data_IF_870596278042
#
_entry.id   IF_870596278042
#
_cell.length_a   1.000
_cell.length_b   1.000
_cell.length_c   1.000
_cell.angle_alpha   90.00
_cell.angle_beta   90.00
_cell.angle_gamma   90.00
#
_symmetry.space_group_name_H-M   'P 1'
#
loop_
_entity.id
_entity.type
_entity.pdbx_description
1 polymer ?
#
# COMPACT_ATOMS: atom_id res chain seq x y z
N UNK A 1 -38.94 28.89 14.92
CA UNK A 1 -37.88 27.99 15.07
C UNK A 1 -38.31 26.57 14.53
N UNK A 2 -36.98 25.81 14.54
CA UNK A 2 -36.95 23.97 14.11
C UNK A 2 -36.93 24.33 12.76
N UNK A 3 -35.95 24.05 12.31
CA UNK A 3 -35.45 22.58 11.58
C UNK A 3 -34.07 22.74 11.51
N UNK A 4 -33.09 22.01 12.44
CA UNK A 4 -31.59 22.23 11.85
C UNK A 4 -31.96 20.82 11.07
N UNK A 5 -31.20 20.72 10.25
CA UNK A 5 -30.85 19.35 9.36
C UNK A 5 -29.59 19.49 8.48
N UNK A 6 -28.21 19.57 9.38
CA UNK A 6 -27.35 19.76 8.81
C UNK A 6 -26.59 18.50 8.57
N UNK A 7 -27.30 17.84 7.13
CA UNK A 7 -26.75 16.03 6.61
C UNK A 7 -25.50 16.77 5.84
N UNK A 8 -24.42 16.67 6.87
CA UNK A 8 -22.50 16.53 6.26
C UNK A 8 -23.05 14.79 5.79
N UNK A 9 -22.94 14.63 4.14
CA UNK A 9 -22.48 13.91 3.99
C UNK A 9 -21.22 13.70 3.55
N UNK A 10 -20.07 13.88 4.86
CA UNK A 10 -18.73 13.34 4.45
C UNK A 10 -18.44 12.04 3.51
N UNK A 11 -18.07 12.27 2.67
CA UNK A 11 -16.89 11.69 1.55
C UNK A 11 -16.65 10.07 1.53
N UNK A 12 -17.01 9.48 0.98
CA UNK A 12 -16.79 8.02 0.76
C UNK A 12 -15.54 8.63 -0.13
N UNK A 13 -14.17 8.55 0.55
CA UNK A 13 -12.85 8.62 -0.39
C UNK A 13 -13.16 7.44 -0.90
N UNK A 14 -13.06 7.09 -2.18
CA UNK A 14 -12.61 5.71 -2.39
C UNK A 14 -10.88 5.26 -1.65
N UNK A 15 -11.04 4.36 -0.39
CA UNK A 15 -10.00 3.67 -0.98
C UNK A 15 -9.65 3.09 -2.31
N UNK A 16 -8.74 2.88 -2.98
CA UNK A 16 -8.08 2.09 -3.92
C UNK A 16 -7.15 1.45 -2.97
N UNK A 17 -7.83 0.24 -2.54
CA UNK A 17 -7.22 -0.67 -2.09
C UNK A 17 -5.80 -0.72 -2.78
N UNK A 18 -4.94 -0.81 -2.72
CA UNK A 18 -3.98 -1.55 -3.46
C UNK A 18 -3.63 -2.64 -3.53
N UNK A 19 -4.71 -3.11 -4.40
CA UNK A 19 -4.80 -4.52 -4.30
C UNK A 19 -3.22 -5.68 -4.02
N UNK A 20 -2.44 -4.96 -4.41
CA UNK A 20 -1.05 -5.60 -3.90
C UNK A 20 -0.16 -4.84 -4.21
N UNK A 21 1.28 -4.48 -3.50
CA UNK A 21 2.11 -3.76 -3.28
C UNK A 21 3.27 -4.95 -4.04
N UNK A 22 4.34 -3.79 -4.79
CA UNK A 22 5.35 -4.04 -5.95
C UNK A 22 6.38 -3.15 -5.26
N UNK A 23 7.69 -3.20 -5.15
CA UNK A 23 8.78 -2.40 -5.74
C UNK A 23 9.16 -2.47 -7.26
N UNK A 24 9.95 -1.26 -7.77
CA UNK A 24 9.99 -0.72 -8.96
C UNK A 24 11.26 -0.07 -9.20
N UNK A 25 11.75 -0.41 -10.48
CA UNK A 25 13.16 0.07 -10.77
C UNK A 25 12.51 0.79 -11.50
N UNK A 26 12.58 2.29 -11.86
CA UNK A 26 11.53 2.89 -13.30
C UNK A 26 10.37 2.65 -13.42
N UNK A 27 9.92 1.90 -14.51
CA UNK A 27 8.67 0.61 -14.93
C UNK A 27 9.21 -0.58 -14.49
N UNK A 28 9.75 -1.11 -14.51
CA UNK A 28 10.28 -2.49 -14.14
C UNK A 28 10.09 -2.84 -12.76
N UNK A 29 9.36 -3.60 -12.49
CA UNK A 29 9.04 -4.67 -11.49
C UNK A 29 9.83 -5.75 -10.85
N UNK A 30 10.26 -5.05 -9.41
CA UNK A 30 11.46 -5.81 -8.82
C UNK A 30 10.77 -6.65 -8.14
N UNK A 31 10.71 -7.93 -8.67
CA UNK A 31 10.09 -9.68 -8.23
C UNK A 31 10.66 -9.80 -7.02
N UNK A 32 12.16 -10.19 -6.94
CA UNK A 32 12.50 -10.36 -5.72
C UNK A 32 12.62 -9.31 -4.17
N UNK A 33 12.82 -7.81 -4.42
CA UNK A 33 12.58 -6.88 -3.44
C UNK A 33 11.27 -6.78 -3.06
N UNK A 34 10.10 -6.95 -3.97
CA UNK A 34 8.65 -7.23 -3.98
C UNK A 34 8.46 -8.59 -2.70
N UNK A 35 9.23 -9.58 -3.03
CA UNK A 35 8.90 -10.76 -2.04
C UNK A 35 9.44 -10.64 -0.77
N UNK A 36 11.15 -10.06 -1.02
CA UNK A 36 11.35 -9.72 0.57
C UNK A 36 10.71 -8.81 1.25
N UNK A 37 10.29 -7.65 0.82
CA UNK A 37 9.86 -6.68 1.28
C UNK A 37 8.59 -7.18 1.96
N UNK A 38 7.72 -8.26 1.18
CA UNK A 38 6.47 -8.39 1.82
C UNK A 38 6.49 -9.40 3.12
N UNK A 39 7.34 -10.43 3.09
CA UNK A 39 7.65 -11.25 3.63
C UNK A 39 8.33 -10.84 5.31
N UNK A 40 9.45 -9.46 5.02
CA UNK A 40 10.22 -9.24 6.02
C UNK A 40 8.53 -8.25 6.57
N UNK A 41 7.86 -7.75 5.99
CA UNK A 41 6.54 -7.11 6.96
C UNK A 41 5.40 -7.75 7.71
N UNK A 42 5.94 -9.40 7.16
CA UNK A 42 4.72 -10.36 7.38
C UNK A 42 3.80 -10.88 6.74
N UNK A 43 3.74 -10.34 5.43
CA UNK A 43 2.91 -11.27 4.35
C UNK A 43 3.34 -12.30 3.56
N UNK A 44 2.96 -12.68 2.79
CA UNK A 44 3.32 -13.66 1.86
C UNK A 44 2.92 -13.49 0.50
N UNK A 45 3.70 -13.26 -0.36
CA UNK A 45 3.94 -13.13 -1.99
C UNK A 45 3.17 -14.48 -2.74
N UNK A 46 2.52 -13.28 -3.56
CA UNK A 46 1.67 -14.19 -4.78
C UNK A 46 2.18 -15.33 -5.11
N UNK A 47 2.20 -16.11 -6.50
CA UNK A 47 3.09 -16.29 -7.58
C UNK A 47 3.22 -15.57 -8.61
N UNK A 48 2.80 -14.45 -8.31
CA UNK A 48 3.10 -13.63 -9.60
C UNK A 48 3.96 -12.75 -8.87
N UNK A 49 4.58 -12.65 -8.14
CA UNK A 49 5.23 -11.73 -7.01
C UNK A 49 4.57 -10.31 -6.30
N UNK A 50 3.16 -10.70 -6.87
CA UNK A 50 2.33 -9.48 -5.58
C UNK A 50 2.24 -9.34 -4.09
N UNK A 51 2.88 -8.57 -3.59
CA UNK A 51 2.44 -8.53 -1.70
C UNK A 51 0.74 -7.85 -1.46
N UNK A 52 0.08 -9.43 -1.41
CA UNK A 52 -1.96 -8.53 -0.91
C UNK A 52 -1.36 -7.27 -0.11
N UNK A 53 -1.87 -6.34 -0.43
CA UNK A 53 -2.26 -5.35 0.93
C UNK A 53 -2.56 -5.86 2.01
N UNK A 54 -3.99 -6.67 1.61
CA UNK A 54 -4.79 -6.63 3.01
C UNK A 54 -3.59 -7.52 4.16
N UNK A 55 -3.06 -8.16 3.76
CA UNK A 55 -2.05 -8.84 4.76
C UNK A 55 -1.37 -7.93 5.19
N UNK A 56 -0.69 -7.11 4.62
CA UNK A 56 0.12 -5.60 5.23
C UNK A 56 -0.63 -4.27 5.11
N UNK A 57 -2.41 -4.41 5.80
CA UNK A 57 -2.70 -3.45 5.78
C UNK A 57 -2.01 -1.83 6.66
N UNK A 58 -1.85 -2.33 7.88
CA UNK A 58 -1.34 -1.40 8.78
C UNK A 58 0.44 -1.57 8.49
N UNK A 59 0.98 -2.07 7.79
CA UNK A 59 2.39 -2.15 7.43
C UNK A 59 2.71 -1.42 5.63
N UNK A 60 1.79 -0.96 5.49
CA UNK A 60 1.73 -0.54 3.72
C UNK A 60 3.23 0.44 3.76
N UNK A 61 3.56 1.47 5.10
CA UNK A 61 4.38 2.47 4.78
C UNK A 61 5.49 2.00 4.85
N UNK A 62 5.74 0.77 6.29
CA UNK A 62 7.09 0.18 6.61
C UNK A 62 7.53 -1.03 4.79
N UNK A 63 6.13 -1.46 4.06
CA UNK A 63 6.32 -1.69 2.74
C UNK A 63 7.47 -0.96 1.68
N UNK A 64 6.83 0.08 2.00
CA UNK A 64 7.39 1.06 0.82
C UNK A 64 8.74 1.57 1.46
N UNK A 65 8.61 1.75 2.90
CA UNK A 65 10.10 2.22 3.86
C UNK A 65 11.27 1.27 2.81
N UNK A 66 10.83 -0.46 3.19
CA UNK A 66 11.86 -0.96 2.53
C UNK A 66 12.40 -1.52 1.16
N UNK A 67 11.38 -1.02 0.22
CA UNK A 67 11.52 -0.55 -0.64
C UNK A 67 12.50 0.29 -1.33
N UNK A 68 11.96 1.64 -0.77
CA UNK A 68 13.46 2.56 -0.34
C UNK A 68 14.82 2.37 -0.13
N UNK A 69 14.88 1.88 0.85
CA UNK A 69 15.96 1.08 1.56
C UNK A 69 16.92 0.25 0.61
N UNK A 70 16.19 -0.22 0.05
CA UNK A 70 16.85 -0.96 -1.36
C UNK A 70 16.85 -0.50 -2.90
N UNK A 71 16.80 0.94 -2.27
CA UNK A 71 16.88 1.49 -3.74
C UNK A 71 15.87 1.99 -4.43
N UNK A 72 14.37 1.58 -4.73
CA UNK A 72 13.45 0.94 -5.43
C UNK A 72 12.35 1.90 -4.75
N UNK A 73 11.26 2.33 -5.46
CA UNK A 73 10.40 2.65 -5.27
C UNK A 73 9.30 2.01 -5.49
N UNK A 74 8.12 2.35 -4.36
CA UNK A 74 6.86 1.44 -4.10
C UNK A 74 5.47 2.05 -4.58
N UNK A 75 4.65 1.08 -5.19
CA UNK A 75 3.15 1.66 -5.97
C UNK A 75 2.29 2.03 -4.46
N UNK A 76 2.71 1.25 -3.49
CA UNK A 76 1.80 0.95 -2.26
C UNK A 76 1.16 2.57 -1.62
N UNK A 77 0.37 3.32 -2.14
CA UNK A 77 0.16 4.83 -1.34
C UNK A 77 0.21 4.11 0.19
N UNK A 78 1.07 4.84 0.45
CA UNK A 78 0.75 5.32 2.32
C UNK A 78 -0.13 6.49 2.58
N UNK A 79 -1.13 6.30 3.53
CA UNK A 79 -2.12 6.99 3.75
C UNK A 79 -1.70 8.30 4.45
N UNK A 80 -0.39 8.08 5.38
CA UNK A 80 0.13 8.90 6.30
C UNK A 80 1.88 9.56 5.82
N UNK A 81 1.62 9.05 4.44
CA UNK A 81 3.54 9.37 3.75
C UNK A 81 4.33 8.38 4.20
N UNK A 82 5.18 8.22 2.97
CA UNK A 82 6.35 7.79 3.33
C UNK A 82 7.10 8.32 2.29
#
# INVERSE_FOLDING_TARGET
MKAHAFISVSLLAMLRAAEACKCFQGTKVMEVQTDYCCLEKGGYPTKDHDCPASQISDKLSAFATCCKEEHYTSDCKCPRGC
#
